data_IF_342601698313
#
_entry.id   IF_342601698313
#
_cell.length_a   1.000
_cell.length_b   1.000
_cell.length_c   1.000
_cell.angle_alpha   90.00
_cell.angle_beta   90.00
_cell.angle_gamma   90.00
#
_symmetry.space_group_name_H-M   'P 1'
#
loop_
_entity.id
_entity.type
_entity.pdbx_description
1 polymer ?
#
# COMPACT_ATOMS: atom_id res chain seq x y z
N UNK A 1 -20.60 -21.43 -13.66
CA UNK A 1 -19.81 -20.78 -13.35
C UNK A 1 -18.89 -20.29 -13.95
N UNK A 2 -17.83 -21.65 -14.40
CA UNK A 2 -16.57 -21.76 -15.42
C UNK A 2 -16.99 -21.66 -16.50
N UNK A 3 -18.00 -21.23 -17.43
CA UNK A 3 -18.16 -20.99 -18.70
C UNK A 3 -18.11 -19.26 -18.65
N UNK A 4 -18.80 -18.80 -17.90
CA UNK A 4 -18.72 -17.37 -17.53
C UNK A 4 -17.03 -16.66 -16.76
N UNK A 5 -16.71 -17.39 -15.99
CA UNK A 5 -15.09 -17.18 -15.68
C UNK A 5 -14.10 -17.37 -16.63
N UNK A 6 -14.24 -18.16 -17.95
CA UNK A 6 -13.79 -17.93 -19.19
C UNK A 6 -14.14 -16.77 -20.01
N UNK A 7 -15.09 -16.27 -19.94
CA UNK A 7 -15.84 -15.60 -20.73
C UNK A 7 -15.64 -13.92 -20.54
N UNK A 8 -14.84 -13.99 -19.11
CA UNK A 8 -14.80 -12.42 -18.45
C UNK A 8 -13.27 -12.38 -18.71
N UNK A 9 -12.61 -13.85 -18.59
CA UNK A 9 -11.05 -13.40 -19.01
C UNK A 9 -11.01 -13.42 -20.19
N UNK A 10 -11.57 -13.82 -21.19
CA UNK A 10 -11.26 -13.52 -22.74
C UNK A 10 -11.81 -12.13 -23.08
N UNK A 11 -12.61 -11.87 -22.10
CA UNK A 11 -12.76 -9.88 -22.52
C UNK A 11 -12.29 -9.53 -22.03
N UNK A 12 -11.58 -9.56 -20.95
CA UNK A 12 -10.68 -8.65 -19.68
C UNK A 12 -9.33 -8.69 -21.08
N UNK A 13 -8.66 -9.02 -21.85
CA UNK A 13 -7.30 -9.51 -22.56
C UNK A 13 -6.33 -9.07 -21.71
N UNK A 14 -6.52 -9.87 -20.52
CA UNK A 14 -5.26 -10.20 -19.46
C UNK A 14 -5.38 -8.73 -19.01
N UNK A 15 -6.09 -7.67 -18.59
CA UNK A 15 -6.13 -6.73 -17.57
C UNK A 15 -6.71 -6.68 -16.40
N UNK A 16 -7.63 -8.06 -16.63
CA UNK A 16 -8.42 -8.55 -15.52
C UNK A 16 -8.31 -10.41 -15.21
N UNK A 17 -8.64 -10.76 -14.47
CA UNK A 17 -8.56 -12.16 -14.48
C UNK A 17 -9.46 -12.39 -13.18
N UNK A 18 -10.14 -13.50 -13.28
CA UNK A 18 -11.56 -13.98 -12.18
C UNK A 18 -10.95 -15.25 -12.10
N UNK A 19 -10.84 -16.25 -10.50
CA UNK A 19 -10.61 -17.49 -10.62
C UNK A 19 -11.71 -17.68 -9.37
N UNK A 20 -12.21 -19.16 -9.61
CA UNK A 20 -13.20 -19.95 -8.32
C UNK A 20 -14.72 -19.40 -8.42
N UNK A 21 -14.85 -18.64 -9.78
CA UNK A 21 -16.45 -17.97 -9.64
C UNK A 21 -17.35 -18.83 -8.71
N UNK A 22 -17.92 -18.09 -8.11
CA UNK A 22 -18.92 -19.30 -7.43
C UNK A 22 -20.69 -17.33 -6.83
N UNK A 23 -21.70 -18.17 -6.62
CA UNK A 23 -22.48 -17.62 -5.97
C UNK A 23 -22.09 -16.83 -4.26
N UNK A 24 -21.97 -16.09 -3.95
CA UNK A 24 -21.95 -15.75 -2.63
C UNK A 24 -23.14 -15.35 -1.93
N UNK A 25 -23.22 -15.14 -0.76
CA UNK A 25 -24.05 -14.80 0.30
C UNK A 25 -24.38 -13.76 0.61
N UNK A 26 -25.70 -12.75 1.12
CA UNK A 26 -25.30 -11.60 1.77
C UNK A 26 -24.40 -11.19 3.21
N UNK A 27 -24.18 -12.64 3.85
CA UNK A 27 -23.47 -12.59 5.14
C UNK A 27 -22.09 -12.67 4.55
N UNK A 28 -21.59 -13.61 3.94
CA UNK A 28 -20.20 -13.50 3.40
C UNK A 28 -19.60 -12.13 2.51
N UNK A 29 -20.47 -11.25 1.62
CA UNK A 29 -20.84 -10.17 1.54
C UNK A 29 -20.08 -8.77 2.49
N UNK A 30 -21.07 -9.24 3.73
CA UNK A 30 -21.09 -8.28 5.44
C UNK A 30 -19.48 -8.63 5.75
N UNK A 31 -19.01 -9.99 5.91
CA UNK A 31 -17.97 -10.53 5.91
C UNK A 31 -16.59 -9.80 5.26
N UNK A 32 -16.64 -9.31 4.45
CA UNK A 32 -15.58 -9.26 3.03
C UNK A 32 -15.96 -7.79 3.39
N UNK A 33 -16.81 -7.04 3.55
CA UNK A 33 -16.91 -5.60 4.02
C UNK A 33 -16.40 -4.97 5.47
N UNK A 34 -16.24 -5.88 6.41
CA UNK A 34 -16.15 -5.94 8.12
C UNK A 34 -14.48 -5.88 7.85
N UNK A 35 -13.90 -6.88 7.01
CA UNK A 35 -13.06 -7.29 7.25
C UNK A 35 -11.46 -6.65 7.06
N UNK A 36 -10.70 -5.98 8.35
CA UNK A 36 -9.43 -5.28 8.34
C UNK A 36 -8.45 -5.36 8.08
N UNK A 37 -8.42 -6.42 7.16
CA UNK A 37 -7.23 -7.38 6.75
C UNK A 37 -5.91 -5.95 6.57
N UNK A 38 -4.58 -6.82 6.85
CA UNK A 38 -3.23 -6.34 6.35
C UNK A 38 -3.49 -6.39 4.99
N UNK A 39 -2.86 -5.62 4.44
CA UNK A 39 -2.65 -5.19 3.09
C UNK A 39 -0.86 -5.15 2.79
N UNK A 40 -0.46 -5.78 2.04
CA UNK A 40 0.88 -5.96 1.30
C UNK A 40 0.94 -4.70 -0.16
N UNK A 41 1.61 -4.41 -0.19
CA UNK A 41 2.20 -3.08 -1.62
C UNK A 41 3.64 -3.43 -1.62
N UNK A 42 3.88 -3.64 -3.20
CA UNK A 42 5.45 -3.32 -3.59
C UNK A 42 5.03 -1.41 -3.97
N UNK A 43 6.00 -1.23 -3.70
CA UNK A 43 5.97 0.42 -4.11
C UNK A 43 7.59 0.86 -4.65
N UNK A 44 7.42 1.51 -5.97
CA UNK A 44 8.65 2.07 -6.47
C UNK A 44 8.68 3.36 -6.32
N UNK A 45 9.93 3.86 -5.60
CA UNK A 45 10.22 5.43 -5.07
C UNK A 45 11.33 5.92 -6.02
N UNK A 46 11.01 7.29 -6.39
CA UNK A 46 12.19 7.89 -6.87
C UNK A 46 12.76 8.77 -5.76
N UNK A 47 14.16 9.28 -5.99
CA UNK A 47 14.53 10.50 -4.98
C UNK A 47 16.18 10.73 -5.19
N UNK A 48 16.51 11.72 -3.92
CA UNK A 48 17.81 12.37 -4.56
C UNK A 48 19.00 11.95 -3.99
N UNK A 49 18.73 11.75 -2.87
CA UNK A 49 19.78 11.44 -1.51
C UNK A 49 19.10 10.10 -0.79
N UNK A 50 20.19 9.03 -2.00
CA UNK A 50 20.43 8.10 -1.08
C UNK A 50 20.55 7.20 0.13
N UNK A 51 21.24 8.35 0.88
CA UNK A 51 22.09 7.52 2.54
C UNK A 51 20.73 7.99 3.77
N UNK A 52 19.96 8.67 3.33
CA UNK A 52 18.71 8.73 3.80
C UNK A 52 17.32 8.09 3.88
N UNK A 53 17.44 7.53 3.10
CA UNK A 53 16.12 6.00 2.41
C UNK A 53 16.36 4.88 3.34
N UNK A 54 17.22 4.47 3.69
CA UNK A 54 17.73 3.33 4.57
C UNK A 54 17.58 3.57 6.39
N UNK A 55 17.45 4.83 6.68
CA UNK A 55 17.37 5.05 7.83
C UNK A 55 15.74 5.51 8.51
N UNK A 56 15.63 6.08 7.04
CA UNK A 56 14.23 6.55 6.78
C UNK A 56 12.90 5.61 6.91
N UNK A 57 13.37 4.15 6.11
CA UNK A 57 12.51 2.98 6.12
C UNK A 57 12.46 1.94 7.17
N UNK A 58 13.97 2.57 8.04
CA UNK A 58 13.87 1.52 9.29
C UNK A 58 12.99 2.46 10.24
N UNK A 59 12.71 3.61 10.24
CA UNK A 59 11.97 4.55 11.00
C UNK A 59 10.32 4.37 11.01
N UNK A 60 10.23 3.46 9.88
CA UNK A 60 8.71 3.48 9.69
C UNK A 60 8.61 2.12 10.31
N UNK A 61 9.21 1.13 10.39
CA UNK A 61 8.69 -0.41 10.89
C UNK A 61 8.04 -0.26 12.51
N UNK A 62 7.11 -1.04 12.55
CA UNK A 62 6.17 -0.96 13.57
C UNK A 62 5.74 0.53 13.79
N UNK A 63 5.47 1.12 12.73
CA UNK A 63 5.12 2.74 13.38
C UNK A 63 3.69 3.23 13.38
N UNK A 64 3.00 3.91 14.13
CA UNK A 64 1.83 4.55 13.78
C UNK A 64 2.47 5.50 13.62
N UNK A 65 1.43 6.43 12.41
CA UNK A 65 1.33 7.50 11.65
C UNK A 65 -0.14 8.06 11.71
N UNK A 66 -0.14 9.67 11.50
CA UNK A 66 -1.17 10.05 10.91
C UNK A 66 -0.96 10.80 9.92
N UNK A 67 -2.96 10.15 9.34
CA UNK A 67 -2.65 10.51 7.99
C UNK A 67 -3.78 11.72 7.74
N UNK A 68 -3.71 12.69 7.43
CA UNK A 68 -4.96 13.58 7.09
C UNK A 68 -5.63 13.02 5.95
N UNK A 69 -7.02 13.62 5.34
CA UNK A 69 -7.51 12.88 4.17
C UNK A 69 -6.71 13.40 2.74
N UNK A 70 -6.08 12.32 1.78
CA UNK A 70 -5.17 13.13 1.06
C UNK A 70 -5.48 14.20 0.28
N UNK A 71 -4.78 15.07 -0.62
CA UNK A 71 -5.57 15.82 -1.02
C UNK A 71 -6.60 15.53 -2.54
N UNK A 72 -5.62 14.90 -3.09
CA UNK A 72 -6.41 14.36 -4.29
C UNK A 72 -7.50 13.57 -4.20
N UNK A 73 -8.07 12.91 -3.00
CA UNK A 73 -9.46 12.60 -2.70
C UNK A 73 -10.32 13.48 -1.92
N UNK A 74 -10.03 15.00 -1.77
CA UNK A 74 -10.70 15.67 -0.62
C UNK A 74 -12.22 15.67 -1.44
N UNK A 75 -12.13 15.77 -2.78
CA UNK A 75 -13.69 16.13 -2.97
C UNK A 75 -14.88 15.23 -3.08
N UNK A 76 -14.13 14.15 -2.52
CA UNK A 76 -15.00 12.72 -2.31
C UNK A 76 -14.91 12.25 -0.98
N UNK A 77 -14.39 12.86 -0.16
CA UNK A 77 -13.92 12.13 1.15
C UNK A 77 -14.24 13.03 2.55
N UNK A 78 -14.02 13.16 3.61
CA UNK A 78 -14.35 14.04 4.52
C UNK A 78 -12.93 14.02 5.03
N UNK A 79 -12.49 15.56 5.27
CA UNK A 79 -11.05 15.94 5.54
C UNK A 79 -11.12 15.76 7.03
N UNK A 80 -10.33 14.42 7.43
CA UNK A 80 -10.12 14.29 8.90
C UNK A 80 -8.75 13.47 8.37
N UNK A 81 -8.19 13.52 10.12
CA UNK A 81 -7.18 12.76 10.41
C UNK A 81 -7.41 11.61 11.07
N UNK A 82 -6.56 10.31 10.65
CA UNK A 82 -6.52 8.75 10.85
C UNK A 82 -5.55 7.83 11.15
N UNK A 83 -5.44 8.01 12.33
CA UNK A 83 -4.15 6.72 12.73
C UNK A 83 -4.28 5.65 11.90
N UNK A 84 -3.15 5.06 12.11
CA UNK A 84 -2.49 3.56 11.09
C UNK A 84 -1.03 3.54 11.35
N UNK A 85 -1.11 2.26 11.72
CA UNK A 85 -0.07 1.55 12.07
C UNK A 85 1.06 1.13 10.31
N UNK A 86 2.17 1.43 10.14
CA UNK A 86 2.77 0.27 9.02
C UNK A 86 3.33 -0.59 10.14
N UNK A 87 2.87 -1.95 9.48
CA UNK A 87 3.16 -2.82 10.48
C UNK A 87 4.98 -3.62 9.96
N UNK A 88 5.06 -3.23 8.45
CA UNK A 88 6.46 -3.63 8.17
C UNK A 88 7.40 -2.84 7.19
N UNK A 89 8.12 -2.69 6.76
CA UNK A 89 8.32 -2.33 5.87
C UNK A 89 10.07 -2.54 5.60
N UNK A 90 10.55 -2.84 4.41
CA UNK A 90 12.08 -3.19 3.91
C UNK A 90 12.17 -3.13 2.32
N UNK A 91 13.56 -2.41 2.56
CA UNK A 91 13.62 -2.44 1.05
C UNK A 91 14.31 -3.62 0.03
N UNK A 92 13.71 -3.92 -1.06
CA UNK A 92 13.55 -4.99 -2.20
C UNK A 92 15.01 -4.80 -2.73
N UNK A 93 14.98 -3.53 -3.45
CA UNK A 93 15.78 -3.24 -4.32
C UNK A 93 16.20 -1.73 -3.43
N UNK A 94 17.98 -1.42 -4.16
CA UNK A 94 17.72 -0.03 -3.15
C UNK A 94 19.02 0.45 -4.95
N UNK A 95 18.69 1.34 -5.84
CA UNK A 95 19.68 2.20 -6.50
C UNK A 95 19.90 3.51 -6.42
N UNK A 96 20.54 4.09 -7.10
CA UNK A 96 21.21 5.97 -7.17
C UNK A 96 20.14 6.30 -6.65
N UNK A 97 18.98 6.43 -7.32
CA UNK A 97 18.00 7.66 -7.31
C UNK A 97 16.65 7.02 -7.52
N UNK A 98 16.25 5.34 -7.15
CA UNK A 98 15.04 4.95 -7.37
C UNK A 98 15.37 3.59 -6.07
N UNK A 99 14.35 3.08 -5.71
CA UNK A 99 14.21 1.88 -4.28
C UNK A 99 12.70 1.45 -4.78
N UNK A 100 12.85 -0.24 -4.71
CA UNK A 100 11.55 -0.72 -4.65
C UNK A 100 11.48 -1.28 -3.44
N UNK A 101 10.23 -0.99 -2.53
CA UNK A 101 9.82 -0.93 -1.19
C UNK A 101 8.56 -2.03 -1.02
N UNK A 102 8.84 -3.21 0.23
CA UNK A 102 7.69 -3.93 0.48
C UNK A 102 7.24 -3.42 1.80
N UNK A 103 5.43 -2.88 1.57
CA UNK A 103 5.15 -2.26 2.96
C UNK A 103 3.88 -3.06 3.23
N UNK A 104 3.96 -3.59 4.33
CA UNK A 104 2.69 -4.34 5.23
C UNK A 104 2.17 -3.40 6.09
N UNK A 105 0.79 -2.87 6.05
CA UNK A 105 0.48 -1.76 6.51
C UNK A 105 -1.15 -2.11 6.81
N UNK A 106 -1.49 -1.40 7.95
CA UNK A 106 -3.38 -1.44 8.17
C UNK A 106 -4.20 -1.20 7.63
N UNK A 107 -5.54 -1.96 7.36
CA UNK A 107 -6.08 -1.10 6.28
C UNK A 107 -7.15 -0.02 5.94
N UNK A 108 -7.01 0.73 5.19
CA UNK A 108 -6.76 1.96 4.35
C UNK A 108 -5.65 2.56 4.55
N UNK A 109 -4.80 2.50 4.90
CA UNK A 109 -3.27 3.02 4.72
C UNK A 109 -3.20 4.21 3.44
N UNK A 110 -3.15 5.17 3.18
CA UNK A 110 -2.57 5.78 1.76
C UNK A 110 -1.08 5.48 1.53
N UNK A 111 -0.70 4.30 0.90
CA UNK A 111 0.70 4.32 0.61
C UNK A 111 1.19 5.38 0.04
N UNK A 112 0.36 5.93 -1.01
CA UNK A 112 1.16 7.37 -1.76
C UNK A 112 1.70 7.97 -0.94
N UNK A 113 1.06 8.68 0.25
CA UNK A 113 0.60 9.78 1.15
C UNK A 113 1.55 9.28 2.16
N UNK A 114 1.77 7.90 2.65
CA UNK A 114 3.03 7.81 3.38
C UNK A 114 4.47 8.00 2.68
N UNK A 115 4.83 7.61 1.61
CA UNK A 115 5.74 7.81 1.01
C UNK A 115 6.16 9.50 0.82
N UNK A 116 5.21 9.69 -0.03
CA UNK A 116 5.57 11.14 -0.32
C UNK A 116 5.24 12.79 0.57
N UNK A 117 4.74 12.41 2.14
CA UNK A 117 4.19 12.91 2.72
C UNK A 117 2.72 13.88 2.56
N UNK A 118 2.68 14.02 1.42
CA UNK A 118 1.41 15.08 0.60
C UNK A 118 1.30 16.34 1.49
N UNK A 119 2.43 16.95 1.35
CA UNK A 119 2.81 18.65 1.61
C UNK A 119 2.49 18.41 3.11
N UNK A 120 2.76 17.42 4.11
CA UNK A 120 2.88 17.43 5.45
C UNK A 120 1.84 17.09 5.87
N UNK A 121 0.67 16.36 5.22
CA UNK A 121 -0.46 15.62 5.08
C UNK A 121 -0.25 14.39 6.32
N UNK A 122 0.63 13.79 5.64
CA UNK A 122 1.19 12.37 6.53
C UNK A 122 2.66 12.84 7.76
N UNK A 123 2.14 12.33 8.70
CA UNK A 123 3.37 12.24 10.08
C UNK A 123 3.34 11.30 10.76
N UNK A 124 4.59 10.68 10.78
CA UNK A 124 5.82 10.52 9.52
C UNK A 124 5.60 10.37 8.44
N UNK A 125 6.06 10.69 7.20
CA UNK A 125 6.41 9.97 6.06
C UNK A 125 7.44 9.91 5.65
N UNK A 126 7.71 8.96 4.68
CA UNK A 126 8.86 8.69 4.30
C UNK A 126 10.32 9.78 3.31
N UNK A 127 9.36 10.93 3.27
CA UNK A 127 10.18 12.12 2.42
C UNK A 127 10.33 13.07 3.88
N UNK A 128 9.75 13.41 4.89
CA UNK A 128 9.99 14.09 5.94
C UNK A 128 11.14 13.04 6.69
N UNK A 129 11.00 11.61 6.88
CA UNK A 129 12.10 10.93 7.75
C UNK A 129 13.45 11.30 6.73
N UNK A 130 13.60 11.15 5.61
CA UNK A 130 14.57 11.07 4.66
C UNK A 130 14.94 12.30 4.47
N UNK A 131 14.42 13.41 4.78
CA UNK A 131 14.91 14.68 4.30
C UNK A 131 14.81 15.54 3.16
N UNK A 132 14.17 14.40 2.24
CA UNK A 132 13.93 14.62 0.53
C UNK A 132 13.14 14.26 0.17
N UNK A 133 12.75 15.11 -0.99
CA UNK A 133 11.43 14.62 -1.88
C UNK A 133 11.31 13.13 -2.37
N UNK A 134 10.48 12.54 -2.24
CA UNK A 134 10.13 11.47 -2.78
C UNK A 134 9.28 11.55 -3.54
N UNK A 135 9.29 10.59 -4.60
CA UNK A 135 8.09 10.48 -5.88
C UNK A 135 7.62 8.70 -6.15
N UNK A 136 6.21 8.65 -6.08
CA UNK A 136 6.02 7.18 -6.44
C UNK A 136 5.82 6.99 -7.85
N UNK A 137 6.95 6.11 -7.88
CA UNK A 137 6.75 5.95 -9.54
C UNK A 137 5.69 4.27 -9.97
N UNK A 138 5.40 3.77 -9.23
CA UNK A 138 4.59 2.70 -9.09
C UNK A 138 4.10 1.38 -8.02
N UNK A 139 3.07 1.24 -7.75
CA UNK A 139 2.14 0.70 -6.58
C UNK A 139 1.35 -0.40 -7.00
N UNK A 140 1.73 -1.13 -6.38
CA UNK A 140 1.27 -2.91 -6.37
C UNK A 140 0.78 -3.27 -4.99
N UNK A 141 -0.56 -3.55 -5.16
CA UNK A 141 -1.17 -4.71 -4.17
C UNK A 141 -0.37 -6.21 -4.35
N UNK A 142 0.07 -6.52 -3.55
CA UNK A 142 0.74 -7.72 -3.97
C UNK A 142 -0.25 -8.93 -2.58
N UNK A 143 -0.69 -8.41 -1.43
CA UNK A 143 -1.40 -9.66 -0.58
C UNK A 143 -2.37 -8.67 0.35
N UNK A 144 -3.04 -9.47 0.09
CA UNK A 144 -4.42 -9.12 0.96
C UNK A 144 -4.76 -10.15 2.67
N UNK A 145 -4.85 -9.81 3.69
CA UNK A 145 -4.82 -10.77 4.51
C UNK A 145 -3.89 -11.01 6.16
N UNK A 146 -4.14 -11.90 6.05
CA UNK A 146 -2.79 -12.34 7.69
C UNK A 146 -2.88 -14.01 7.02
N UNK A 147 -1.83 -14.31 6.60
CA UNK A 147 -1.30 -15.33 6.67
C UNK A 147 0.01 -15.70 6.13
N UNK A 148 0.82 -15.39 7.83
CA UNK A 148 1.95 -15.85 8.10
C UNK A 148 3.00 -15.49 6.89
N UNK A 149 2.79 -14.31 5.93
CA UNK A 149 4.10 -13.91 5.11
C UNK A 149 5.11 -13.06 6.51
N UNK A 150 5.72 -13.90 6.60
CA UNK A 150 6.74 -12.75 7.09
C UNK A 150 7.66 -12.27 5.65
N UNK A 151 7.71 -11.09 5.79
CA UNK A 151 8.51 -10.79 4.80
C UNK A 151 9.90 -11.07 4.59
N UNK A 152 10.18 -12.00 3.97
CA UNK A 152 11.97 -12.69 4.15
C UNK A 152 13.03 -11.98 4.24
N UNK A 153 13.56 -11.68 5.38
CA UNK A 153 14.95 -10.58 5.38
C UNK A 153 15.55 -11.79 4.36
N UNK A 154 16.55 -11.07 3.47
CA UNK A 154 17.45 -11.43 2.77
C UNK A 154 18.68 -10.36 3.83
#
# INVERSE_FOLDING_TARGET
MKKLEKEINEYAKGKVEVLGLRFSSKEEVRKIKEAKHPKIYMVKIGYTKKEKIYEAVNALIDREISQATPTRVLHRRADIVRKRKILDIKIKEMKMNEATLIVKAESGTYIKELMTGDGGGTKPSLASLAGDEVKVLELDVIGIGDENEKVERI
#
